data_IF_696601589204
#
_entry.id   IF_696601589204
#
_cell.length_a   1.000
_cell.length_b   1.000
_cell.length_c   1.000
_cell.angle_alpha   90.00
_cell.angle_beta   90.00
_cell.angle_gamma   90.00
#
_symmetry.space_group_name_H-M   'P 1'
#
loop_
_entity.id
_entity.type
_entity.pdbx_description
1 polymer ?
#
# COMPACT_ATOMS: atom_id res chain seq x y z
N UNK A 1 -23.36 11.33 11.79
CA UNK A 1 -22.88 12.07 10.82
C UNK A 1 -22.99 13.54 11.31
N UNK A 2 -21.97 13.88 11.91
CA UNK A 2 -21.53 15.45 12.21
C UNK A 2 -21.18 16.56 11.11
N UNK A 3 -21.36 16.98 10.68
CA UNK A 3 -21.52 18.44 9.54
C UNK A 3 -19.88 19.10 10.16
N UNK A 4 -19.00 18.27 10.46
CA UNK A 4 -17.80 19.29 10.19
C UNK A 4 -16.73 19.07 8.58
N UNK A 5 -17.32 19.81 7.63
CA UNK A 5 -16.59 19.84 6.49
C UNK A 5 -15.46 20.83 6.12
N UNK A 6 -14.92 21.39 7.39
CA UNK A 6 -13.87 22.37 7.24
C UNK A 6 -12.27 21.21 7.84
N UNK A 7 -12.39 20.63 8.04
CA UNK A 7 -11.07 19.52 8.81
C UNK A 7 -10.36 18.99 7.53
N UNK A 8 -11.73 17.98 6.93
CA UNK A 8 -11.41 17.49 6.06
C UNK A 8 -10.82 18.31 4.89
N UNK A 9 -11.32 19.34 4.10
CA UNK A 9 -11.24 20.72 3.09
C UNK A 9 -9.80 20.73 3.38
N UNK A 10 -9.25 21.55 4.69
CA UNK A 10 -8.40 22.10 4.68
C UNK A 10 -6.81 21.67 4.63
N UNK A 11 -7.49 20.13 5.21
CA UNK A 11 -6.79 18.96 4.68
C UNK A 11 -6.24 18.35 3.37
N UNK A 12 -7.36 18.27 2.32
CA UNK A 12 -6.94 18.56 0.89
C UNK A 12 -6.50 19.39 0.78
N UNK A 13 -6.56 20.57 0.98
CA UNK A 13 -5.92 21.92 0.46
C UNK A 13 -4.62 21.89 0.89
N UNK A 14 -4.06 21.47 2.10
CA UNK A 14 -3.11 21.18 2.31
C UNK A 14 -2.17 20.23 2.15
N UNK A 15 -2.90 19.13 1.72
CA UNK A 15 -2.10 18.03 0.43
C UNK A 15 -1.71 18.65 -1.08
N UNK A 16 -2.92 19.22 -1.71
CA UNK A 16 -2.43 20.35 -3.05
C UNK A 16 -1.24 21.67 -2.95
N UNK A 17 -0.98 21.70 -1.79
CA UNK A 17 0.10 22.83 -1.02
C UNK A 17 1.47 21.99 -0.91
N UNK A 18 1.02 20.82 -0.58
CA UNK A 18 2.55 19.80 -0.46
C UNK A 18 2.54 18.92 -1.74
N UNK A 19 1.79 18.78 -2.73
CA UNK A 19 1.79 18.40 -3.87
C UNK A 19 2.62 19.91 -4.82
N UNK A 20 2.16 21.16 -4.90
CA UNK A 20 2.49 22.03 -5.51
C UNK A 20 4.13 22.54 -5.70
N UNK A 21 4.27 22.39 -3.70
CA UNK A 21 5.84 22.47 -4.01
C UNK A 21 7.03 21.21 -4.49
N UNK A 22 6.29 19.81 -4.49
CA UNK A 22 7.12 18.69 -4.19
C UNK A 22 7.46 18.72 -6.09
N UNK A 23 5.94 19.17 -6.59
CA UNK A 23 5.96 19.24 -8.19
C UNK A 23 6.77 19.73 -8.67
N UNK A 24 6.83 21.19 -8.52
CA UNK A 24 7.86 22.40 -8.81
C UNK A 24 9.24 22.19 -8.42
N UNK A 25 9.42 21.67 -7.25
CA UNK A 25 10.81 21.38 -6.84
C UNK A 25 11.61 20.01 -7.76
N UNK A 26 10.86 19.04 -8.10
CA UNK A 26 11.18 17.81 -9.01
C UNK A 26 11.04 17.75 -10.15
N UNK A 27 9.84 18.52 -10.52
CA UNK A 27 9.73 18.88 -12.18
C UNK A 27 11.10 19.10 -13.00
N UNK A 28 12.15 19.86 -12.45
CA UNK A 28 13.18 20.05 -13.25
C UNK A 28 13.62 19.15 -13.35
N UNK A 29 14.04 18.06 -12.05
CA UNK A 29 14.76 17.10 -12.81
C UNK A 29 14.46 15.76 -12.77
N UNK A 30 13.25 15.63 -12.58
CA UNK A 30 12.69 14.12 -12.87
C UNK A 30 11.24 14.25 -13.59
N UNK A 31 11.24 14.91 -14.48
CA UNK A 31 10.31 15.49 -15.56
C UNK A 31 8.58 15.04 -14.89
N UNK A 32 7.97 13.91 -15.24
CA UNK A 32 6.59 13.19 -15.27
C UNK A 32 6.65 12.37 -13.87
N UNK A 33 8.29 12.12 -13.28
CA UNK A 33 8.70 10.91 -11.96
C UNK A 33 8.43 12.37 -11.56
N UNK A 34 8.40 13.09 -11.05
CA UNK A 34 8.51 14.13 -10.30
C UNK A 34 7.18 14.32 -9.95
N UNK A 35 6.10 14.31 -10.90
CA UNK A 35 4.60 14.48 -10.74
C UNK A 35 4.14 13.45 -9.88
N UNK A 36 4.27 12.25 -10.17
CA UNK A 36 4.11 10.76 -10.06
C UNK A 36 4.65 10.76 -8.25
N UNK A 37 5.77 11.49 -8.06
CA UNK A 37 5.87 11.35 -6.40
C UNK A 37 5.76 12.02 -5.44
N UNK A 38 5.27 13.29 -6.43
CA UNK A 38 4.17 14.43 -5.83
C UNK A 38 3.05 14.27 -5.29
N UNK A 39 2.15 13.22 -6.28
CA UNK A 39 0.91 12.48 -6.42
C UNK A 39 0.67 11.83 -5.26
N UNK A 40 1.95 11.01 -5.14
CA UNK A 40 1.81 9.99 -4.21
C UNK A 40 2.28 10.48 -2.85
N UNK A 41 3.05 11.32 -2.68
CA UNK A 41 2.83 12.54 -1.51
C UNK A 41 1.77 13.03 -0.76
N UNK A 42 0.86 13.52 -2.01
CA UNK A 42 -0.41 13.95 -1.75
C UNK A 42 -1.17 13.41 -1.15
N UNK A 43 -1.63 11.67 -1.51
CA UNK A 43 -2.26 10.71 -1.57
C UNK A 43 -1.94 10.13 0.03
N UNK A 44 -0.91 9.96 0.09
CA UNK A 44 -0.15 9.87 1.74
C UNK A 44 -0.17 10.53 2.53
N UNK A 45 -0.59 12.31 2.49
CA UNK A 45 -0.84 13.61 3.34
C UNK A 45 -2.20 12.90 4.15
N UNK A 46 -3.10 12.77 2.75
CA UNK A 46 -4.01 13.36 2.82
C UNK A 46 -4.75 11.46 3.65
N UNK A 47 -4.42 10.62 3.36
CA UNK A 47 -4.51 9.45 3.93
C UNK A 47 -4.06 9.04 5.69
N UNK A 48 -3.22 9.81 6.03
CA UNK A 48 -2.73 10.53 7.74
C UNK A 48 -3.27 11.24 8.09
N UNK A 49 -3.97 12.29 7.36
CA UNK A 49 -4.46 13.41 8.22
C UNK A 49 -6.08 12.72 8.44
N UNK A 50 -6.61 12.13 7.39
CA UNK A 50 -7.92 11.39 7.38
C UNK A 50 -7.60 10.38 8.85
N UNK A 51 -6.70 9.57 8.75
CA UNK A 51 -6.60 8.62 10.00
C UNK A 51 -6.61 9.58 11.51
N UNK A 52 -5.61 10.30 11.51
CA UNK A 52 -5.18 11.42 12.78
C UNK A 52 -7.00 11.68 13.27
N UNK A 53 -7.84 12.12 12.66
CA UNK A 53 -8.84 12.93 12.60
C UNK A 53 -9.90 11.66 13.34
N UNK A 54 -10.30 11.06 12.32
CA UNK A 54 -10.68 9.14 12.85
C UNK A 54 -9.83 8.76 13.97
N UNK A 55 -9.06 8.72 14.27
CA UNK A 55 -8.03 8.13 15.55
C UNK A 55 -8.27 9.03 16.56
N UNK A 56 -8.55 10.92 16.69
CA UNK A 56 -9.29 11.63 17.48
C UNK A 56 -10.91 11.18 17.49
N UNK A 57 -11.46 11.07 16.81
CA UNK A 57 -13.22 10.89 16.85
C UNK A 57 -13.72 9.59 17.37
N UNK A 58 -13.17 8.18 17.32
CA UNK A 58 -13.18 6.96 17.11
C UNK A 58 -12.04 6.26 17.99
N UNK A 59 -12.77 6.00 19.68
CA UNK A 59 -12.21 5.48 20.67
C UNK A 59 -12.13 4.18 20.14
N UNK A 60 -12.46 3.13 19.26
CA UNK A 60 -12.64 2.03 18.37
C UNK A 60 -11.06 1.71 18.41
N UNK A 61 -10.95 2.51 17.86
CA UNK A 61 -9.42 2.38 17.16
C UNK A 61 -8.45 2.98 18.20
N UNK A 62 -8.36 3.09 19.14
CA UNK A 62 -7.74 2.96 20.95
C UNK A 62 -6.44 1.79 20.89
N UNK A 63 -7.69 0.08 20.59
CA UNK A 63 -7.49 -0.73 20.98
C UNK A 63 -6.56 -1.71 20.20
N UNK A 64 -6.29 -1.07 18.99
CA UNK A 64 -5.83 -1.66 18.07
C UNK A 64 -4.26 -0.93 18.13
N UNK A 65 -3.10 -1.57 18.15
CA UNK A 65 -1.85 -1.58 17.84
C UNK A 65 -1.44 -0.88 16.25
N UNK A 66 -2.47 0.25 15.75
CA UNK A 66 -2.33 0.80 14.48
C UNK A 66 -0.72 1.14 14.22
N UNK A 67 -0.08 1.49 15.46
CA UNK A 67 1.10 2.21 14.85
C UNK A 67 2.20 0.72 14.64
N UNK A 68 2.75 -0.31 15.43
CA UNK A 68 3.26 -1.73 15.09
C UNK A 68 2.51 -2.21 13.76
N UNK A 69 1.57 -2.20 13.53
CA UNK A 69 1.01 -2.41 12.21
C UNK A 69 1.29 -1.42 11.04
N UNK A 70 1.48 -0.51 10.90
CA UNK A 70 2.21 0.37 10.00
C UNK A 70 3.35 -0.13 9.88
N UNK A 71 4.17 -0.04 11.19
CA UNK A 71 5.30 -0.37 10.85
C UNK A 71 5.89 -2.12 10.61
N UNK A 72 5.18 -2.79 10.78
CA UNK A 72 5.29 -4.17 10.18
C UNK A 72 4.83 -4.71 8.85
N UNK A 73 4.25 -3.32 8.31
CA UNK A 73 3.50 -3.14 7.02
C UNK A 73 5.02 -2.53 6.02
N UNK A 74 5.45 -1.32 6.80
CA UNK A 74 6.67 -0.44 6.20
C UNK A 74 7.68 -1.51 6.04
N UNK A 75 7.88 -2.39 7.38
CA UNK A 75 9.42 -3.23 7.06
C UNK A 75 9.10 -4.37 6.03
N UNK A 76 8.03 -4.66 5.67
CA UNK A 76 6.88 -5.95 4.71
C UNK A 76 7.55 -5.34 3.34
N UNK A 77 6.84 -4.14 3.44
CA UNK A 77 6.66 -3.25 1.78
C UNK A 77 8.78 -3.47 1.37
N UNK A 78 9.70 -2.80 2.42
CA UNK A 78 10.97 -2.26 2.12
C UNK A 78 11.41 -3.46 1.59
N UNK A 79 11.07 -4.77 2.19
CA UNK A 79 11.84 -6.29 2.58
C UNK A 79 11.64 -6.93 1.16
N UNK A 80 10.26 -6.39 0.37
CA UNK A 80 9.96 -6.56 -0.72
C UNK A 80 10.44 -6.07 -1.51
N UNK A 81 10.59 -4.60 -1.54
CA UNK A 81 10.86 -3.58 -2.39
C UNK A 81 12.31 -4.38 -2.95
N UNK A 82 13.35 -4.48 -1.41
CA UNK A 82 14.61 -4.90 -1.87
C UNK A 82 15.50 -6.29 -2.22
N UNK A 83 13.85 -7.21 -2.00
CA UNK A 83 13.57 -8.87 -2.70
C UNK A 83 13.70 -8.31 -4.36
N UNK A 84 12.77 -7.59 -4.83
CA UNK A 84 12.54 -7.58 -6.14
C UNK A 84 13.68 -6.62 -6.80
N UNK A 85 14.10 -6.06 -6.11
CA UNK A 85 15.59 -5.35 -6.85
C UNK A 85 16.50 -6.09 -6.77
N UNK A 86 16.91 -7.05 -5.92
CA UNK A 86 17.90 -7.79 -5.89
C UNK A 86 17.64 -9.08 -7.07
N UNK A 87 16.50 -9.32 -7.36
CA UNK A 87 16.02 -10.25 -8.69
C UNK A 87 16.10 -9.47 -10.02
N UNK A 88 16.11 -8.20 -10.05
CA UNK A 88 15.91 -7.58 -10.98
C UNK A 88 17.04 -7.80 -12.61
N UNK A 89 18.40 -7.41 -11.33
CA UNK A 89 19.41 -7.70 -12.74
C UNK A 89 19.47 -9.67 -13.22
N UNK A 90 18.66 -10.36 -12.25
CA UNK A 90 19.10 -11.91 -12.45
C UNK A 90 17.78 -12.40 -13.89
N UNK A 91 16.34 -11.55 -13.35
CA UNK A 91 15.72 -11.55 -14.57
C UNK A 91 15.72 -11.33 -15.66
N UNK A 92 16.44 -9.69 -15.99
CA UNK A 92 16.90 -9.00 -17.07
C UNK A 92 17.67 -9.97 -17.59
N UNK A 93 18.61 -10.43 -17.64
CA UNK A 93 19.47 -11.70 -18.13
C UNK A 93 19.10 -12.79 -18.74
N UNK A 94 18.10 -13.03 -18.19
CA UNK A 94 17.08 -14.46 -18.47
C UNK A 94 16.65 -13.67 -19.79
N UNK A 95 15.56 -12.20 -19.67
CA UNK A 95 15.27 -12.10 -20.88
C UNK A 95 15.79 -11.87 -21.89
N UNK A 96 17.29 -11.26 -21.89
CA UNK A 96 18.16 -11.06 -23.11
C UNK A 96 17.85 -12.17 -24.38
N UNK A 97 17.77 -13.68 -23.87
CA UNK A 97 17.90 -15.00 -24.33
C UNK A 97 16.62 -14.87 -25.22
N UNK A 98 15.56 -13.71 -25.11
CA UNK A 98 14.38 -14.15 -26.04
C UNK A 98 13.70 -12.52 -26.39
N UNK A 99 14.60 -11.73 -27.42
CA UNK A 99 14.55 -10.42 -27.71
C UNK A 99 13.35 -10.45 -28.59
N UNK A 100 12.57 -10.80 -28.60
CA UNK A 100 11.42 -10.66 -29.75
C UNK A 100 10.21 -9.85 -28.54
N UNK A 101 10.07 -10.77 -27.49
CA UNK A 101 9.07 -10.58 -26.45
C UNK A 101 9.92 -10.18 -24.67
N UNK A 102 11.02 -9.27 -25.47
CA UNK A 102 11.88 -9.39 -24.06
C UNK A 102 10.80 -8.57 -22.95
N UNK A 103 10.54 -7.42 -23.72
CA UNK A 103 9.67 -6.23 -22.65
C UNK A 103 8.47 -6.75 -21.62
N UNK A 104 7.81 -7.82 -22.60
CA UNK A 104 6.15 -8.68 -21.86
C UNK A 104 7.21 -9.69 -20.76
N UNK A 105 7.97 -10.16 -21.21
CA UNK A 105 8.31 -11.41 -19.88
C UNK A 105 9.11 -11.06 -18.91
N UNK A 106 10.01 -9.20 -18.94
CA UNK A 106 10.33 -8.71 -17.99
C UNK A 106 9.09 -8.61 -17.03
N UNK A 107 8.26 -8.21 -17.51
CA UNK A 107 7.08 -7.63 -16.70
C UNK A 107 6.07 -8.06 -16.46
N UNK A 108 5.66 -9.56 -16.68
CA UNK A 108 5.36 -11.14 -16.14
C UNK A 108 6.17 -11.87 -14.93
N UNK A 109 7.77 -11.68 -15.47
CA UNK A 109 8.50 -12.55 -14.70
C UNK A 109 8.38 -11.92 -13.23
N UNK A 110 8.84 -10.48 -13.90
CA UNK A 110 9.30 -9.36 -12.71
C UNK A 110 7.78 -8.68 -11.44
N UNK A 111 7.07 -9.27 -11.99
CA UNK A 111 5.78 -9.09 -11.22
C UNK A 111 5.39 -10.22 -10.58
N UNK A 112 5.29 -11.97 -11.56
CA UNK A 112 5.31 -12.69 -10.61
C UNK A 112 6.52 -13.12 -9.67
N UNK A 113 7.48 -12.27 -9.74
CA UNK A 113 8.37 -12.31 -8.75
C UNK A 113 8.06 -11.56 -7.19
N UNK A 114 7.43 -10.36 -7.92
CA UNK A 114 7.12 -9.56 -6.56
C UNK A 114 5.88 -9.92 -6.21
N UNK A 115 4.98 -10.68 -6.25
CA UNK A 115 3.75 -11.23 -6.03
C UNK A 115 4.49 -12.50 -4.82
N UNK A 116 5.04 -13.25 -5.70
CA UNK A 116 5.93 -14.32 -4.84
C UNK A 116 6.71 -14.03 -3.43
N UNK A 117 7.41 -12.84 -3.86
CA UNK A 117 7.96 -12.24 -2.83
C UNK A 117 7.30 -11.63 -1.59
N UNK A 118 6.17 -10.64 -2.03
CA UNK A 118 5.05 -10.63 -1.30
C UNK A 118 4.17 -11.54 -0.27
N UNK A 119 4.11 -12.76 -0.85
CA UNK A 119 3.37 -13.72 -0.49
C UNK A 119 4.09 -14.57 0.69
N UNK A 120 5.57 -14.37 0.45
CA UNK A 120 6.81 -15.41 0.92
C UNK A 120 6.59 -14.12 2.90
N UNK A 121 6.92 -13.15 2.50
CA UNK A 121 7.22 -11.92 3.42
C UNK A 121 5.40 -12.14 4.07
N UNK A 122 4.43 -12.26 3.59
CA UNK A 122 3.64 -12.22 4.30
C UNK A 122 3.48 -13.91 5.30
N UNK A 123 3.78 -14.50 4.71
CA UNK A 123 4.14 -15.62 5.21
C UNK A 123 4.50 -15.48 6.58
N UNK A 124 6.46 -15.30 6.20
CA UNK A 124 7.08 -15.41 7.47
C UNK A 124 6.82 -14.25 8.51
N UNK A 125 6.64 -13.16 7.98
CA UNK A 125 5.90 -11.87 9.12
C UNK A 125 4.49 -12.06 9.80
N UNK A 126 4.05 -13.01 9.29
CA UNK A 126 2.67 -13.48 10.15
C UNK A 126 1.73 -12.66 10.86
N UNK A 127 2.13 -11.30 9.99
CA UNK A 127 0.89 -10.67 10.19
C UNK A 127 -0.29 -10.99 10.82
N UNK A 128 -0.50 -10.51 12.00
CA UNK A 128 -1.96 -11.11 12.59
C UNK A 128 -3.14 -10.55 12.42
N UNK A 129 -2.96 -9.60 11.05
CA UNK A 129 -4.51 -9.07 10.80
C UNK A 129 -4.83 -9.91 9.47
N UNK A 130 -4.01 -11.05 8.71
CA UNK A 130 -4.43 -11.94 8.01
C UNK A 130 -5.05 -13.16 8.95
N UNK A 131 -4.64 -13.09 10.34
CA UNK A 131 -5.58 -14.36 11.10
C UNK A 131 -6.58 -13.63 11.36
N UNK A 132 -6.85 -12.24 11.57
CA UNK A 132 -8.24 -11.29 11.76
C UNK A 132 -8.73 -11.27 10.75
N UNK A 133 -8.37 -11.58 9.03
CA UNK A 133 -9.18 -11.44 8.27
C UNK A 133 -9.50 -12.87 7.63
N UNK A 134 -8.99 -13.79 8.05
CA UNK A 134 -9.00 -15.37 7.92
C UNK A 134 -10.58 -15.48 8.94
N UNK A 135 -10.24 -14.80 10.41
CA UNK A 135 -11.68 -15.06 11.28
C UNK A 135 -12.79 -14.71 11.14
N UNK A 136 -12.58 -13.20 10.82
CA UNK A 136 -13.87 -12.43 9.99
C UNK A 136 -14.43 -12.97 8.92
N UNK A 137 -13.90 -13.95 7.95
CA UNK A 137 -13.95 -14.44 6.61
C UNK A 137 -14.85 -15.83 6.35
N UNK A 138 -14.40 -16.61 7.90
CA UNK A 138 -15.02 -17.46 8.17
C UNK A 138 -16.16 -17.41 9.27
N UNK A 139 -16.00 -16.44 9.98
CA UNK A 139 -17.29 -15.97 10.75
C UNK A 139 -18.40 -15.52 9.84
N UNK A 140 -18.12 -15.16 9.13
CA UNK A 140 -19.57 -14.60 7.73
C UNK A 140 -19.89 -15.72 6.78
N UNK A 141 -19.30 -16.91 6.61
CA UNK A 141 -19.17 -18.05 5.69
C UNK A 141 -20.20 -19.01 6.72
N UNK A 142 -20.20 -19.09 7.89
CA UNK A 142 -20.41 -19.53 9.23
C UNK A 142 -22.21 -19.01 9.22
N UNK A 143 -21.62 -17.86 9.45
CA UNK A 143 -23.24 -17.01 9.42
C UNK A 143 -24.22 -16.86 8.25
N UNK A 144 -23.45 -17.20 7.13
CA UNK A 144 -24.44 -17.32 5.66
C UNK A 144 -25.01 -18.58 5.55
N UNK A 145 -24.58 -19.75 6.16
CA UNK A 145 -24.87 -21.28 6.29
C UNK A 145 -25.75 -21.10 7.39
N UNK A 146 -26.00 -20.22 8.37
CA UNK A 146 -26.97 -21.10 9.34
C UNK A 146 -28.07 -19.91 8.99
N UNK A 147 -28.12 -19.12 7.89
CA UNK A 147 -29.77 -18.61 7.36
C UNK A 147 -30.28 -18.96 6.50
N UNK A 148 -29.38 -20.57 6.08
CA UNK A 148 -29.75 -20.99 4.52
C UNK A 148 -30.55 -22.34 4.94
N UNK A 149 -30.18 -22.85 6.46
CA UNK A 149 -30.56 -23.72 6.71
C UNK A 149 -31.90 -23.47 7.92
N UNK A 150 -32.80 -22.33 7.66
CA UNK A 150 -33.49 -22.12 8.20
C UNK A 150 -34.81 -21.98 7.15
#
# INVERSE_FOLDING_TARGET
>A
ARKDTRTPVLVGVLGVLVYLVIALALIAPLGMLGLVLANSMQLTTHALVMLYLAHRHFDGLRGQDLPRSALKVLSASLAMGSAVLASYPHVTRLAERWPTWDELFVVVVGGAVGVASYAVLIWVLRVKEVAYLRDSIAARIRSASRTAAE
#
